data_IF_367357706431
#
_entry.id   IF_367357706431
#
_cell.length_a   1.000
_cell.length_b   1.000
_cell.length_c   1.000
_cell.angle_alpha   90.00
_cell.angle_beta   90.00
_cell.angle_gamma   90.00
#
_symmetry.space_group_name_H-M   'P 1'
#
loop_
_entity.id
_entity.type
_entity.pdbx_description
1 polymer ?
#
# COMPACT_ATOMS: atom_id res chain seq x y z
N UNK A 1 -22.29 -10.26 -1.83
CA UNK A 1 -21.57 -9.65 -3.30
C UNK A 1 -20.78 -8.97 -2.46
N UNK A 2 -20.47 -8.32 -1.30
CA UNK A 2 -19.03 -7.34 -1.22
C UNK A 2 -17.76 -7.92 -1.11
N UNK A 3 -17.51 -9.14 -0.82
CA UNK A 3 -16.14 -10.08 -1.00
C UNK A 3 -16.12 -10.20 -2.33
N UNK A 4 -16.59 -10.65 -3.23
CA UNK A 4 -16.55 -10.87 -4.76
C UNK A 4 -16.17 -10.01 -5.24
N UNK A 5 -16.66 -8.72 -4.70
CA UNK A 5 -16.35 -7.20 -5.11
C UNK A 5 -14.84 -7.01 -4.96
N UNK A 6 -14.54 -6.78 -3.54
CA UNK A 6 -13.18 -7.09 -3.25
C UNK A 6 -12.08 -7.50 -4.09
N UNK A 7 -12.28 -9.37 -3.76
CA UNK A 7 -12.05 -10.50 -4.52
C UNK A 7 -11.15 -9.79 -6.35
N UNK A 8 -12.11 -9.40 -7.15
CA UNK A 8 -12.05 -8.88 -8.24
C UNK A 8 -11.70 -7.81 -8.81
N UNK A 9 -11.94 -6.62 -7.81
CA UNK A 9 -11.41 -5.54 -7.96
C UNK A 9 -9.95 -5.28 -7.17
N UNK A 10 -9.86 -5.56 -5.94
CA UNK A 10 -8.67 -5.44 -5.14
C UNK A 10 -7.78 -6.62 -4.97
N UNK A 11 -8.39 -7.86 -5.37
CA UNK A 11 -7.32 -9.07 -4.96
C UNK A 11 -6.86 -9.25 -6.72
N UNK A 12 -7.60 -9.06 -7.35
CA UNK A 12 -7.55 -9.71 -8.81
C UNK A 12 -7.33 -8.17 -9.97
N UNK A 13 -7.15 -7.32 -9.16
CA UNK A 13 -6.54 -5.63 -9.91
C UNK A 13 -7.55 -5.40 -11.05
N UNK A 14 -8.87 -5.81 -11.06
CA UNK A 14 -10.11 -5.68 -12.57
C UNK A 14 -9.63 -4.45 -12.12
N UNK A 15 -10.30 -2.90 -13.26
CA UNK A 15 -10.80 -1.73 -13.14
C UNK A 15 -12.35 -2.08 -12.40
N UNK A 16 -12.84 -0.76 -11.65
CA UNK A 16 -14.11 -0.74 -11.71
C UNK A 16 -15.17 -1.55 -12.60
N UNK A 17 -15.13 -0.81 -13.81
CA UNK A 17 -16.01 -0.76 -14.96
C UNK A 17 -15.83 -2.28 -15.42
N UNK A 18 -14.75 -2.85 -15.11
CA UNK A 18 -14.48 -4.23 -15.63
C UNK A 18 -15.18 -5.49 -14.35
N UNK A 19 -15.10 -4.88 -13.31
CA UNK A 19 -15.68 -5.72 -11.85
C UNK A 19 -17.21 -5.50 -12.06
N UNK A 20 -17.60 -4.32 -12.38
CA UNK A 20 -18.91 -4.32 -12.66
C UNK A 20 -19.74 -4.93 -13.88
N UNK A 21 -19.07 -5.28 -15.00
CA UNK A 21 -19.65 -6.02 -15.95
C UNK A 21 -19.18 -7.49 -15.79
N UNK A 22 -18.21 -8.07 -15.35
CA UNK A 22 -18.29 -9.26 -14.80
C UNK A 22 -19.28 -9.69 -13.92
N UNK A 23 -19.55 -9.07 -13.23
CA UNK A 23 -20.90 -9.16 -12.46
C UNK A 23 -22.22 -9.04 -12.63
N UNK A 24 -22.45 -8.69 -13.89
CA UNK A 24 -23.31 -8.34 -14.70
C UNK A 24 -23.14 -9.98 -15.43
N UNK A 25 -22.37 -9.95 -15.97
CA UNK A 25 -22.00 -11.37 -16.93
C UNK A 25 -22.35 -12.62 -16.34
N UNK A 26 -21.60 -12.84 -15.15
CA UNK A 26 -21.51 -14.06 -14.69
C UNK A 26 -22.60 -14.13 -13.19
N UNK A 27 -23.32 -13.36 -13.08
CA UNK A 27 -24.28 -13.48 -11.41
C UNK A 27 -25.65 -13.01 -11.74
N UNK A 28 -25.74 -12.70 -12.99
CA UNK A 28 -26.76 -11.63 -13.39
C UNK A 28 -27.30 -10.39 -12.46
N UNK A 29 -26.03 -9.77 -11.80
CA UNK A 29 -26.04 -8.61 -10.77
C UNK A 29 -25.29 -7.29 -11.35
N UNK A 30 -26.55 -6.78 -12.01
CA UNK A 30 -25.21 -5.67 -12.58
C UNK A 30 -25.30 -4.57 -11.40
N UNK A 31 -24.07 -3.73 -11.17
CA UNK A 31 -23.40 -2.75 -10.16
C UNK A 31 -22.88 -1.84 -10.80
N UNK A 32 -23.01 -0.16 -10.38
CA UNK A 32 -22.33 0.83 -11.02
C UNK A 32 -21.12 0.68 -10.62
N UNK A 33 -20.39 1.13 -10.70
CA UNK A 33 -18.53 1.44 -10.43
C UNK A 33 -18.77 2.25 -9.20
N UNK A 34 -19.88 3.20 -9.01
CA UNK A 34 -19.57 3.77 -7.69
C UNK A 34 -20.42 3.05 -6.39
N UNK A 35 -21.01 1.78 -6.38
CA UNK A 35 -21.39 0.72 -5.70
C UNK A 35 -20.02 -0.05 -5.49
N UNK A 36 -19.04 -0.64 -6.30
CA UNK A 36 -17.79 -1.10 -6.10
C UNK A 36 -16.90 0.21 -5.16
N UNK A 37 -16.85 1.39 -5.80
CA UNK A 37 -15.77 2.20 -4.77
C UNK A 37 -16.63 2.22 -3.15
N UNK A 38 -17.62 2.01 -3.53
CA UNK A 38 -18.20 2.42 -1.48
C UNK A 38 -18.13 1.08 -1.07
N UNK A 39 -18.44 0.19 -1.38
CA UNK A 39 -18.01 -1.16 -0.84
C UNK A 39 -16.15 -1.28 -0.41
N UNK A 40 -15.76 -0.91 -1.60
CA UNK A 40 -14.47 -1.12 -1.17
C UNK A 40 -13.60 -0.21 -0.37
N UNK A 41 -14.00 1.73 -0.37
CA UNK A 41 -14.40 2.32 0.66
C UNK A 41 -14.44 2.32 2.05
N UNK A 42 -15.69 1.55 2.51
CA UNK A 42 -16.10 0.59 3.66
C UNK A 42 -15.51 -0.36 3.91
N UNK A 43 -14.98 -1.03 3.20
CA UNK A 43 -13.78 -2.27 3.40
C UNK A 43 -12.39 -1.99 3.92
N UNK A 44 -11.82 -0.67 3.15
CA UNK A 44 -10.79 -0.23 3.64
C UNK A 44 -10.84 0.25 5.21
N UNK A 45 -12.18 0.91 5.50
CA UNK A 45 -12.28 1.70 6.65
C UNK A 45 -12.67 0.65 8.07
N UNK A 46 -11.55 0.76 8.83
CA UNK A 46 -11.33 0.17 10.09
C UNK A 46 -10.03 -0.66 9.63
N UNK A 47 -9.19 -1.00 8.70
CA UNK A 47 -7.69 -1.39 8.33
C UNK A 47 -6.31 -0.47 8.85
N UNK A 48 -6.92 0.10 9.78
CA UNK A 48 -5.57 1.10 9.94
C UNK A 48 -4.90 0.37 11.14
N UNK A 49 -5.09 -0.22 12.25
CA UNK A 49 -5.05 -1.26 13.43
C UNK A 49 -4.07 -2.17 12.54
N UNK A 50 -4.74 -3.01 11.64
CA UNK A 50 -4.00 -4.03 10.66
C UNK A 50 -2.73 -3.41 10.09
N UNK A 51 -2.60 -2.39 9.53
CA UNK A 51 -1.76 -1.55 8.64
C UNK A 51 -0.79 -1.50 9.77
N UNK A 52 -1.44 -0.61 10.73
CA UNK A 52 0.01 -0.62 12.30
C UNK A 52 0.48 -1.80 12.76
N UNK A 53 -0.26 -2.93 13.03
CA UNK A 53 0.35 -4.35 13.21
C UNK A 53 1.65 -5.14 12.02
N UNK A 54 0.61 -4.32 10.72
CA UNK A 54 1.79 -5.11 9.35
C UNK A 54 3.27 -3.74 9.52
N UNK A 55 2.99 -2.94 9.68
CA UNK A 55 4.42 -2.13 9.85
C UNK A 55 5.67 -2.56 10.99
N UNK A 56 4.85 -2.53 12.06
CA UNK A 56 5.81 -3.22 13.24
C UNK A 56 6.39 -4.37 12.83
N UNK A 57 5.54 -5.29 12.30
CA UNK A 57 5.63 -6.36 12.05
C UNK A 57 7.19 -6.95 10.77
N UNK A 58 7.17 -5.72 10.25
CA UNK A 58 7.70 -5.65 9.30
C UNK A 58 9.22 -4.65 9.85
N UNK A 59 9.22 -4.16 10.85
CA UNK A 59 10.31 -3.32 10.96
C UNK A 59 10.57 -4.51 12.08
N UNK A 60 10.61 -5.25 12.58
CA UNK A 60 10.77 -6.12 13.62
C UNK A 60 11.37 -7.47 12.90
N UNK A 61 11.41 -7.77 11.95
CA UNK A 61 12.23 -8.66 10.79
C UNK A 61 13.39 -8.75 10.79
N UNK A 62 14.20 -9.74 10.84
CA UNK A 62 15.79 -9.60 10.70
C UNK A 62 16.07 -9.52 9.15
N UNK A 63 15.13 -9.90 8.54
CA UNK A 63 15.20 -9.36 6.92
C UNK A 63 13.97 -8.98 6.13
N UNK A 64 14.44 -7.53 5.40
CA UNK A 64 13.28 -6.70 4.98
C UNK A 64 13.40 -6.17 3.63
N UNK A 65 12.70 -6.69 2.86
CA UNK A 65 13.17 -6.17 1.48
C UNK A 65 12.46 -4.69 1.37
N UNK A 66 13.09 -3.73 0.78
CA UNK A 66 12.17 -2.48 0.32
C UNK A 66 12.19 -1.96 -1.12
N UNK A 67 10.93 -1.75 -2.18
CA UNK A 67 11.03 -1.67 -3.39
C UNK A 67 10.13 -0.23 -3.50
N UNK A 68 10.45 0.08 -4.61
CA UNK A 68 9.63 1.64 -5.28
C UNK A 68 8.83 1.18 -6.77
N UNK A 69 7.71 1.98 -6.87
CA UNK A 69 7.54 1.45 -8.82
C UNK A 69 6.90 3.13 -8.99
N UNK A 70 7.14 3.45 -9.45
CA UNK A 70 6.21 4.82 -10.23
C UNK A 70 4.75 4.39 -10.77
N UNK A 71 3.79 5.00 -10.34
CA UNK A 71 2.29 5.15 -10.31
C UNK A 71 1.81 6.84 -10.81
N UNK A 72 1.24 6.76 -11.48
CA UNK A 72 0.32 8.28 -11.96
C UNK A 72 -0.56 8.29 -11.47
N UNK A 73 -1.06 9.36 -11.00
CA UNK A 73 -2.43 9.39 -10.23
C UNK A 73 -2.79 10.60 -10.46
N UNK A 74 -3.84 10.83 -11.36
CA UNK A 74 -4.70 12.33 -11.87
C UNK A 74 -3.54 12.61 -12.37
N UNK A 75 -2.47 12.65 -13.53
CA UNK A 75 -1.17 12.80 -14.17
C UNK A 75 -0.34 13.42 -13.61
N UNK A 76 -0.13 13.05 -12.53
CA UNK A 76 1.36 13.27 -11.77
C UNK A 76 1.65 12.22 -10.63
N UNK A 77 3.04 11.97 -11.01
CA UNK A 77 3.74 10.76 -10.63
C UNK A 77 3.68 10.65 -9.20
N UNK A 78 3.25 9.44 -8.51
CA UNK A 78 3.34 9.22 -7.01
C UNK A 78 4.31 7.97 -7.29
N UNK A 79 5.11 7.78 -6.01
CA UNK A 79 5.95 7.04 -5.80
C UNK A 79 4.82 5.70 -5.15
N UNK A 80 4.85 4.23 -5.32
CA UNK A 80 4.36 3.48 -4.61
C UNK A 80 5.57 2.28 -3.54
N UNK A 81 5.90 2.77 -2.53
CA UNK A 81 6.99 2.01 -1.75
C UNK A 81 6.49 0.48 -1.40
N UNK A 82 7.05 -0.39 -1.30
CA UNK A 82 6.72 -1.70 -1.03
C UNK A 82 7.86 -2.22 0.24
N UNK A 83 7.15 -2.61 1.43
CA UNK A 83 7.58 -2.88 2.61
C UNK A 83 7.58 -4.93 2.39
N UNK A 84 8.49 -5.29 2.52
CA UNK A 84 7.79 -7.28 2.37
C UNK A 84 8.60 -7.89 3.16
N UNK A 85 8.43 -8.94 4.29
CA UNK A 85 9.04 -10.08 4.57
C UNK A 85 8.61 -11.22 3.82
N UNK A 86 9.76 -12.84 4.23
CA UNK A 86 9.01 -13.67 3.33
C UNK A 86 7.24 -14.16 3.35
N UNK A 87 6.78 -13.70 4.61
CA UNK A 87 5.13 -13.68 4.93
C UNK A 87 4.57 -12.40 4.87
N UNK A 88 5.28 -11.29 4.25
CA UNK A 88 4.37 -9.98 4.49
C UNK A 88 4.42 -9.08 3.13
N UNK A 89 3.89 -8.45 2.75
CA UNK A 89 3.69 -7.69 1.77
C UNK A 89 3.15 -6.06 1.78
N UNK A 90 3.40 -4.89 2.10
CA UNK A 90 3.06 -3.59 2.72
C UNK A 90 3.07 -2.75 1.03
N UNK A 91 2.08 -2.08 0.88
CA UNK A 91 2.05 -1.41 -0.10
C UNK A 91 2.06 0.23 0.56
N UNK A 92 2.43 1.40 0.22
CA UNK A 92 2.07 2.76 0.82
C UNK A 92 2.18 3.02 -0.70
N UNK A 93 1.08 4.41 -0.69
CA UNK A 93 1.23 5.15 -1.39
C UNK A 93 1.39 6.68 -0.32
N UNK A 94 2.17 7.35 -0.22
CA UNK A 94 2.34 8.68 0.62
C UNK A 94 2.00 9.71 -0.38
N UNK A 95 1.37 10.51 0.45
CA UNK A 95 0.00 11.63 -0.44
C UNK A 95 0.89 12.49 -1.15
N UNK A 96 2.01 12.41 -0.71
CA UNK A 96 3.24 13.88 -1.82
C UNK A 96 3.94 13.26 -3.30
N UNK A 97 2.97 13.78 -3.70
CA UNK A 97 3.97 13.37 -5.28
C UNK A 97 5.06 14.26 -5.54
N UNK A 98 6.31 13.61 -5.70
CA UNK A 98 7.37 14.13 -6.14
C UNK A 98 7.17 15.01 -7.51
N UNK A 99 8.02 16.06 -7.91
CA UNK A 99 8.03 16.82 -9.11
C UNK A 99 8.53 16.25 -10.06
N UNK A 100 8.02 16.49 -11.14
CA UNK A 100 7.96 15.67 -12.24
C UNK A 100 9.72 16.08 -12.65
N UNK A 101 10.66 15.30 -12.92
CA UNK A 101 12.08 15.26 -13.16
C UNK A 101 12.73 14.91 -12.24
N UNK A 102 12.10 14.71 -10.83
CA UNK A 102 13.23 13.54 -9.45
C UNK A 102 13.94 12.37 -10.61
N UNK A 103 15.13 12.77 -10.29
CA UNK A 103 16.19 11.79 -10.41
C UNK A 103 16.55 11.30 -9.07
N UNK A 104 16.34 9.38 -9.33
CA UNK A 104 17.01 8.48 -7.89
C UNK A 104 18.76 9.25 -8.04
N UNK A 105 18.66 9.88 -6.98
CA UNK A 105 20.28 10.22 -6.38
C UNK A 105 20.94 8.91 -5.68
N UNK A 106 21.65 8.31 -6.87
CA UNK A 106 22.39 7.12 -6.08
C UNK A 106 22.89 6.48 -4.97
N UNK A 107 22.93 7.55 -4.03
CA UNK A 107 22.62 7.36 -2.28
C UNK A 107 21.91 7.21 -1.85
N UNK A 108 21.61 5.95 -1.01
CA UNK A 108 21.09 6.29 0.11
C UNK A 108 21.25 7.02 1.13
N UNK A 109 20.66 8.23 2.08
CA UNK A 109 20.76 9.14 2.97
C UNK A 109 21.14 7.97 4.39
N UNK A 110 21.86 7.42 4.83
CA UNK A 110 21.69 6.97 6.12
C UNK A 110 20.96 7.38 6.84
N UNK A 111 19.49 6.71 7.48
CA UNK A 111 18.35 7.16 8.36
C UNK A 111 19.39 6.87 9.16
N UNK A 112 19.00 7.95 10.56
CA UNK A 112 19.60 8.64 11.57
C UNK A 112 19.40 7.30 12.38
N UNK A 113 19.58 6.45 12.85
CA UNK A 113 19.74 5.35 14.85
C UNK A 113 19.92 6.39 15.68
N UNK A 114 18.49 6.39 16.26
CA UNK A 114 18.76 7.21 17.42
C UNK A 114 19.64 6.98 17.91
N UNK A 115 20.52 7.62 19.15
CA UNK A 115 22.02 7.86 19.86
C UNK A 115 21.07 7.23 21.03
N UNK A 116 20.97 6.27 21.61
CA UNK A 116 20.94 5.60 22.89
C UNK A 116 21.78 4.89 24.15
N UNK A 117 22.59 5.88 23.78
CA UNK A 117 23.61 4.97 24.97
C UNK A 117 24.47 6.23 25.64
N UNK A 118 23.79 6.64 26.73
CA UNK A 118 25.15 7.25 27.68
C UNK A 118 25.21 6.11 28.76
N UNK A 119 26.66 5.75 28.62
CA UNK A 119 26.88 4.75 29.96
C UNK A 119 27.94 6.10 30.31
N UNK A 120 27.85 6.54 31.56
CA UNK A 120 28.64 7.42 32.48
C UNK A 120 29.39 6.58 33.35
N UNK A 121 30.67 6.24 33.92
CA UNK A 121 31.21 5.24 34.13
C UNK A 121 31.48 5.78 35.79
N UNK A 122 31.96 4.51 36.59
CA UNK A 122 32.69 4.62 38.28
C UNK A 122 33.43 5.40 37.92
N UNK A 123 33.68 5.53 39.39
CA UNK A 123 34.95 6.34 40.29
C UNK A 123 35.41 7.68 40.46
#
# INVERSE_FOLDING_TARGET
MTAIILYLYVGQFLSKKRTAQALAELFATPVCEGTVATMTARAADGLEDFLSLRRDRIADAEVAGFDETGLRVAGSLHWVHCARTRPLHLYHLPYQARPQGYRRRRRARPVPRGRGARRVGTL
#
